data_IF_680525575717
#
_entry.id   IF_680525575717
#
_cell.length_a   1.000
_cell.length_b   1.000
_cell.length_c   1.000
_cell.angle_alpha   90.00
_cell.angle_beta   90.00
_cell.angle_gamma   90.00
#
_symmetry.space_group_name_H-M   'P 1'
#
loop_
_entity.id
_entity.type
_entity.pdbx_description
1 polymer ?
#
# COMPACT_ATOMS: atom_id res chain seq x y z
N UNK A 1 0.62 -16.50 0.25
CA UNK A 1 0.94 -15.24 -0.40
C UNK A 1 2.70 -14.64 0.14
N UNK A 2 3.74 -13.99 -1.21
CA UNK A 2 4.59 -13.68 -0.25
C UNK A 2 4.30 -12.37 -0.15
N UNK A 3 5.44 -12.15 1.02
CA UNK A 3 5.47 -10.44 1.45
C UNK A 3 6.27 -10.42 2.47
N UNK A 4 6.79 -9.08 1.98
CA UNK A 4 8.16 -8.20 3.08
C UNK A 4 7.74 -7.59 4.31
N UNK A 5 8.27 -8.23 5.13
CA UNK A 5 8.07 -7.81 6.52
C UNK A 5 9.55 -7.46 7.54
N UNK A 6 9.43 -6.59 8.22
CA UNK A 6 10.28 -6.20 8.85
C UNK A 6 10.24 -6.84 10.26
N UNK A 7 11.23 -7.46 10.79
CA UNK A 7 11.38 -8.25 11.90
C UNK A 7 11.87 -7.55 13.19
N UNK A 8 12.45 -6.43 13.36
CA UNK A 8 13.32 -5.71 14.08
C UNK A 8 13.58 -4.35 13.77
N UNK A 9 14.16 -3.83 14.39
CA UNK A 9 14.36 -2.32 14.31
C UNK A 9 16.26 -2.14 13.67
N UNK A 10 16.78 -2.94 13.13
CA UNK A 10 17.69 -2.86 12.30
C UNK A 10 18.01 -2.98 11.22
N UNK A 11 17.19 -1.68 10.72
CA UNK A 11 16.90 -1.36 9.30
C UNK A 11 17.01 -2.41 8.21
N UNK A 12 17.51 -1.97 7.22
CA UNK A 12 17.55 -2.73 6.03
C UNK A 12 18.08 -4.49 6.53
N UNK A 13 19.04 -4.75 7.36
CA UNK A 13 19.09 -6.18 7.92
C UNK A 13 18.22 -6.88 8.34
N UNK A 14 17.18 -6.45 8.92
CA UNK A 14 15.72 -6.79 9.19
C UNK A 14 14.98 -6.78 8.73
N UNK A 15 14.87 -7.10 6.79
CA UNK A 15 13.56 -7.12 6.04
C UNK A 15 13.99 -8.33 5.83
N UNK A 16 13.08 -9.24 5.38
CA UNK A 16 12.39 -10.59 5.31
C UNK A 16 11.55 -10.91 3.96
N UNK A 17 11.70 -11.54 3.14
CA UNK A 17 10.68 -12.42 2.31
C UNK A 17 10.23 -13.42 2.98
N UNK A 18 8.91 -13.26 3.66
CA UNK A 18 8.51 -14.28 4.10
C UNK A 18 6.59 -14.46 3.18
N UNK A 19 6.55 -16.11 4.07
CA UNK A 19 5.21 -16.71 3.19
C UNK A 19 3.84 -16.35 4.40
N UNK A 20 2.60 -15.93 3.88
CA UNK A 20 1.91 -15.58 4.99
C UNK A 20 0.50 -16.20 4.24
N UNK A 21 -0.65 -16.73 4.90
CA UNK A 21 -2.28 -16.91 3.99
C UNK A 21 -2.21 -16.04 3.15
N UNK A 22 -3.13 -15.46 2.60
CA UNK A 22 -4.06 -14.77 1.48
C UNK A 22 -4.96 -14.03 2.24
N UNK A 23 -5.07 -12.91 2.16
CA UNK A 23 -5.80 -11.70 2.75
C UNK A 23 -7.53 -12.99 2.14
N UNK A 24 -7.85 -12.70 3.68
CA UNK A 24 -9.84 -13.16 3.70
C UNK A 24 -10.49 -12.28 2.63
N UNK A 25 -10.73 -12.22 1.62
CA UNK A 25 -12.31 -11.37 1.48
C UNK A 25 -13.54 -11.05 2.15
N UNK A 26 -13.68 -10.21 2.66
CA UNK A 26 -14.69 -9.69 3.67
C UNK A 26 -15.70 -8.62 2.38
N UNK A 27 -16.90 -8.90 2.83
CA UNK A 27 -18.11 -7.74 2.17
C UNK A 27 -17.60 -6.68 1.73
N UNK A 28 -16.46 -6.03 2.08
CA UNK A 28 -16.24 -5.03 1.54
C UNK A 28 -14.71 -4.34 1.18
N UNK A 29 -14.46 -5.83 1.05
CA UNK A 29 -12.77 -5.96 -0.44
C UNK A 29 -13.07 -5.89 -1.05
N UNK A 30 -11.67 -4.73 -1.83
CA UNK A 30 -11.59 -4.81 -2.96
C UNK A 30 -10.28 -5.95 -2.79
N UNK A 31 -10.51 -7.04 -3.65
CA UNK A 31 -8.67 -7.93 -3.44
C UNK A 31 -8.14 -6.91 -4.73
N UNK A 32 -6.57 -6.80 -4.70
CA UNK A 32 -5.44 -6.08 -5.36
C UNK A 32 -4.42 -7.09 -6.05
N UNK A 33 -4.00 -7.34 -6.66
CA UNK A 33 -3.32 -7.78 -7.07
C UNK A 33 -2.26 -6.88 -7.39
N UNK A 34 -0.76 -6.83 -6.39
CA UNK A 34 0.33 -5.60 -6.72
C UNK A 34 1.29 -5.85 -7.71
N UNK A 35 0.76 -4.62 -8.33
CA UNK A 35 2.34 -4.64 -9.07
C UNK A 35 3.10 -3.67 -8.57
N UNK A 36 3.42 -2.20 -7.92
CA UNK A 36 3.88 -1.34 -7.66
C UNK A 36 4.07 -1.41 -6.35
N UNK A 37 5.21 -1.10 -5.17
CA UNK A 37 5.09 -0.40 -4.18
C UNK A 37 6.34 0.54 -4.04
N UNK A 38 5.85 1.93 -3.75
CA UNK A 38 6.82 2.68 -3.91
C UNK A 38 7.20 2.63 -2.55
N UNK A 39 9.07 3.29 -2.58
CA UNK A 39 9.51 3.05 -0.97
C UNK A 39 9.85 4.16 -0.72
N UNK A 40 9.62 5.16 0.21
CA UNK A 40 9.17 6.40 0.69
C UNK A 40 10.05 6.63 2.16
N UNK A 41 11.12 7.85 1.89
CA UNK A 41 11.42 8.19 3.43
C UNK A 41 11.57 7.91 4.87
N UNK A 42 9.94 8.00 4.84
CA UNK A 42 9.73 7.45 6.62
C UNK A 42 9.50 6.00 6.68
N UNK A 43 9.07 5.61 5.63
CA UNK A 43 9.96 3.51 5.90
C UNK A 43 10.75 3.22 6.08
N UNK A 44 12.01 4.08 5.49
CA UNK A 44 13.09 3.68 5.88
C UNK A 44 13.75 4.19 7.51
N UNK A 45 12.89 5.02 7.81
CA UNK A 45 12.84 5.80 9.10
C UNK A 45 12.01 4.75 10.23
N UNK A 46 10.85 4.26 9.42
CA UNK A 46 10.07 3.21 10.61
C UNK A 46 11.36 1.84 10.51
N UNK A 47 11.92 1.81 9.68
CA UNK A 47 12.86 0.70 9.65
C UNK A 47 13.77 0.84 10.43
N UNK A 48 14.04 1.46 10.76
CA UNK A 48 15.27 2.14 11.90
C UNK A 48 14.87 2.42 13.08
N UNK A 49 13.70 2.56 13.21
CA UNK A 49 12.40 2.88 14.68
C UNK A 49 13.15 4.23 14.93
N UNK A 50 13.11 5.20 13.74
CA UNK A 50 13.49 6.79 14.25
C UNK A 50 11.96 7.07 15.01
N UNK A 51 10.99 6.76 14.35
CA UNK A 51 9.54 7.39 14.17
C UNK A 51 8.79 6.45 15.17
N UNK A 52 9.33 5.76 15.96
CA UNK A 52 9.08 4.69 16.82
C UNK A 52 8.21 5.65 17.77
N UNK A 53 8.69 6.86 18.16
CA UNK A 53 7.80 7.73 19.07
C UNK A 53 6.71 8.69 18.82
N UNK A 54 6.90 8.54 17.39
CA UNK A 54 5.86 9.43 16.74
C UNK A 54 4.52 8.55 16.68
N UNK A 55 4.81 7.52 15.72
CA UNK A 55 4.22 6.76 14.73
C UNK A 55 4.71 4.96 15.22
N UNK A 56 4.54 4.52 16.39
CA UNK A 56 4.95 3.20 17.32
C UNK A 56 3.98 2.39 15.97
N UNK A 57 4.75 1.18 15.66
CA UNK A 57 4.12 0.20 15.23
C UNK A 57 4.80 -1.37 16.28
N UNK A 58 3.89 -2.66 15.50
CA UNK A 58 4.60 -3.72 15.92
C UNK A 58 4.93 -4.33 14.98
N UNK A 59 5.75 -5.56 15.61
CA UNK A 59 7.00 -6.49 14.87
C UNK A 59 5.97 -7.62 15.14
N UNK A 60 6.44 -8.83 14.19
CA UNK A 60 6.90 -8.32 12.60
C UNK A 60 5.81 -7.39 11.90
N UNK A 61 5.90 -6.52 11.17
CA UNK A 61 4.97 -5.14 10.04
C UNK A 61 5.57 -5.85 8.55
N UNK A 62 4.54 -6.04 7.88
CA UNK A 62 4.52 -5.98 6.70
C UNK A 62 4.88 -4.29 5.78
N UNK A 63 5.65 -4.24 5.25
CA UNK A 63 6.37 -2.60 5.18
C UNK A 63 6.07 -2.42 3.88
N UNK A 64 6.12 -0.83 3.85
CA UNK A 64 5.38 -0.06 2.32
C UNK A 64 4.06 0.57 2.15
N UNK A 65 3.14 1.59 2.44
CA UNK A 65 2.20 2.20 2.45
C UNK A 65 1.25 2.58 1.23
N UNK A 66 2.14 2.62 0.22
CA UNK A 66 1.15 2.81 -1.50
C UNK A 66 1.45 2.06 -2.05
N UNK A 67 0.42 1.89 -2.92
CA UNK A 67 0.76 0.80 -4.36
C UNK A 67 -0.37 1.28 -4.99
N UNK A 68 0.24 0.25 -6.08
CA UNK A 68 -0.45 0.30 -7.53
C UNK A 68 -0.66 -1.17 -7.94
N UNK A 69 -1.77 -1.82 -8.69
CA UNK A 69 -2.22 -2.92 -9.20
C UNK A 69 -3.61 -3.07 -9.98
N UNK A 70 -3.98 -4.42 -9.95
CA UNK A 70 -5.25 -4.85 -10.89
C UNK A 70 -5.94 -5.15 -9.71
N UNK A 71 -7.78 -4.53 -9.78
CA UNK A 71 -8.52 -5.49 -8.76
C UNK A 71 -8.76 -6.77 -9.54
N UNK A 72 -8.97 -7.82 -8.54
CA UNK A 72 -8.83 -9.29 -8.90
C UNK A 72 -10.35 -9.95 -9.06
N UNK A 73 -10.58 -9.44 -7.35
CA UNK A 73 -12.09 -9.86 -6.70
C UNK A 73 -12.44 -8.64 -5.87
N UNK A 74 -13.79 -8.68 -6.01
CA UNK A 74 -14.34 -7.71 -4.64
C UNK A 74 -15.29 -8.86 -3.94
N UNK A 75 -15.95 -8.02 -2.60
CA UNK A 75 -16.73 -8.71 -1.23
C UNK A 75 -18.07 -8.49 -2.06
N UNK A 76 -19.23 -8.92 -1.19
CA UNK A 76 -20.79 -8.74 -2.00
C UNK A 76 -20.99 -7.23 -1.64
N UNK A 77 -20.38 -6.60 -0.89
CA UNK A 77 -21.18 -4.90 -1.04
C UNK A 77 -19.86 -3.91 -2.19
N UNK A 78 -19.18 -4.95 -2.52
CA UNK A 78 -17.81 -3.38 -3.10
C UNK A 78 -19.25 -3.95 -4.65
N UNK A 79 -18.92 -2.92 -5.69
CA UNK A 79 -18.86 -2.74 -7.00
C UNK A 79 -18.16 -4.36 -7.90
N UNK A 80 -18.64 -4.92 -8.18
CA UNK A 80 -18.34 -5.51 -9.51
C UNK A 80 -17.89 -5.06 -10.12
N UNK A 81 -17.44 -3.63 -10.83
CA UNK A 81 -17.31 -3.24 -12.26
C UNK A 81 -15.46 -2.63 -12.00
N UNK A 82 -15.16 -2.90 -10.58
CA UNK A 82 -14.10 -2.68 -9.96
C UNK A 82 -13.23 -3.75 -10.21
N UNK A 83 -13.48 -4.84 -10.80
CA UNK A 83 -12.86 -5.93 -11.11
C UNK A 83 -12.26 -5.59 -12.32
N UNK A 84 -10.64 -6.05 -12.77
CA UNK A 84 -9.74 -5.95 -13.88
C UNK A 84 -9.64 -3.85 -13.64
N UNK A 85 -10.04 -3.45 -12.94
CA UNK A 85 -9.50 -1.91 -13.12
C UNK A 85 -8.05 -1.79 -12.45
N UNK A 86 -7.32 -1.06 -13.25
CA UNK A 86 -6.10 -0.49 -12.79
C UNK A 86 -6.33 0.95 -11.21
N UNK A 87 -5.38 0.20 -10.09
CA UNK A 87 -5.84 1.37 -9.49
C UNK A 87 -4.60 1.60 -8.59
N UNK A 88 -4.41 2.65 -7.97
CA UNK A 88 -3.79 3.28 -6.81
C UNK A 88 -4.43 3.43 -5.72
N UNK A 89 -3.72 3.07 -4.62
CA UNK A 89 -4.27 3.48 -2.83
C UNK A 89 -2.95 3.17 -1.79
N UNK A 90 -3.58 3.29 -0.88
CA UNK A 90 -2.83 3.25 0.49
C UNK A 90 -3.28 2.01 1.45
N UNK A 91 -2.42 1.58 2.48
CA UNK A 91 -2.73 0.46 3.07
C UNK A 91 -1.79 0.43 3.73
N UNK A 92 -2.53 0.99 5.43
CA UNK A 92 -1.58 1.18 6.42
C UNK A 92 -1.45 -0.05 7.15
N UNK A 93 -1.81 -1.41 6.86
CA UNK A 93 -1.05 -2.21 6.88
C UNK A 93 -0.26 -2.96 6.49
N UNK A 94 0.15 -2.49 5.37
CA UNK A 94 1.12 -2.66 4.94
C UNK A 94 1.27 -2.88 3.45
N UNK A 95 1.53 -2.58 2.93
CA UNK A 95 1.91 -2.52 1.00
C UNK A 95 2.42 -3.30 0.18
N UNK A 96 3.82 -3.95 0.94
CA UNK A 96 4.30 -4.79 -0.19
C UNK A 96 4.56 -6.65 0.38
N UNK A 97 3.31 -6.81 -0.24
CA UNK A 97 2.66 -7.96 0.02
C UNK A 97 1.86 -8.06 -1.79
N UNK A 98 1.85 -9.85 -2.54
CA UNK A 98 1.65 -9.94 -3.63
C UNK A 98 -0.02 -9.37 -3.96
N UNK A 99 -1.10 -9.50 -2.86
CA UNK A 99 -2.34 -9.56 -2.81
C UNK A 99 -3.12 -8.14 -1.59
N UNK A 100 -3.64 -7.31 -1.82
CA UNK A 100 -3.83 -6.54 -0.98
C UNK A 100 -5.31 -6.34 -0.75
N UNK A 101 -5.74 -6.82 0.24
CA UNK A 101 -7.45 -6.81 0.95
C UNK A 101 -7.82 -5.12 1.32
N UNK A 102 -8.01 -4.20 0.26
CA UNK A 102 -8.60 -2.96 0.32
C UNK A 102 -9.92 -2.84 0.91
N UNK A 103 -10.11 -2.79 2.43
CA UNK A 103 -11.22 -2.45 2.89
C UNK A 103 -12.23 -1.10 2.93
N UNK A 104 -10.89 -0.15 2.44
CA UNK A 104 -11.53 1.48 3.17
C UNK A 104 -11.90 2.09 1.70
N UNK A 105 -12.63 1.97 1.07
CA UNK A 105 -13.25 2.90 -0.20
C UNK A 105 -12.27 3.75 -0.28
N UNK A 106 -12.62 5.03 -0.15
CA UNK A 106 -11.49 6.09 0.12
C UNK A 106 -10.26 6.28 -0.24
N UNK A 107 -9.82 4.64 0.09
CA UNK A 107 -8.56 4.65 -0.13
C UNK A 107 -7.64 3.87 -1.44
N UNK A 108 -8.65 3.98 -2.12
CA UNK A 108 -8.58 3.79 -3.73
C UNK A 108 -9.28 4.06 -4.77
N UNK A 109 -8.35 3.98 -5.75
CA UNK A 109 -8.41 5.18 -6.93
C UNK A 109 -8.33 4.61 -8.11
N UNK A 110 -9.09 4.75 -9.30
CA UNK A 110 -8.91 4.53 -10.42
C UNK A 110 -7.62 4.99 -11.09
N UNK A 111 -6.57 4.18 -12.07
CA UNK A 111 -5.97 4.74 -12.54
C UNK A 111 -6.24 5.17 -14.20
N UNK A 112 -5.86 6.26 -14.78
CA UNK A 112 -6.58 6.68 -16.10
C UNK A 112 -5.85 5.81 -16.91
N UNK A 113 -6.07 4.96 -18.15
CA UNK A 113 -5.51 4.38 -19.12
C UNK A 113 -4.19 4.52 -19.70
N UNK A 114 -3.78 6.12 -20.02
CA UNK A 114 -2.74 6.89 -20.43
C UNK A 114 -1.86 6.22 -19.10
N UNK A 115 -1.63 5.90 -17.83
CA UNK A 115 -0.69 6.52 -16.88
C UNK A 115 -0.22 5.19 -16.94
N UNK A 116 1.04 4.72 -16.44
CA UNK A 116 1.62 3.48 -16.21
C UNK A 116 1.41 3.05 -14.67
N UNK A 117 1.05 1.97 -14.16
CA UNK A 117 0.91 1.43 -12.85
C UNK A 117 2.43 1.79 -12.16
N UNK A 118 3.41 1.76 -12.91
CA UNK A 118 4.77 2.22 -12.46
C UNK A 118 4.76 3.72 -11.74
N UNK A 119 3.90 4.39 -13.06
CA UNK A 119 4.41 5.89 -12.49
C UNK A 119 3.30 6.25 -11.67
N UNK A 120 2.06 5.87 -11.66
CA UNK A 120 1.15 5.56 -10.75
C UNK A 120 1.32 6.31 -9.22
N UNK A 121 1.84 4.63 -9.17
CA UNK A 121 2.65 4.31 -7.70
C UNK A 121 3.28 5.71 -7.06
N UNK A 122 3.90 6.45 -7.97
CA UNK A 122 4.68 7.01 -7.17
C UNK A 122 3.77 8.44 -6.66
N UNK A 123 2.72 8.57 -6.66
CA UNK A 123 1.52 9.60 -6.58
C UNK A 123 1.04 9.35 -5.05
N UNK A 124 0.93 8.15 -3.99
CA UNK A 124 0.97 8.16 -3.18
C UNK A 124 1.91 8.42 -2.00
N UNK A 125 1.64 9.37 -1.16
CA UNK A 125 2.54 9.73 -0.20
C UNK A 125 3.98 10.72 -0.24
N UNK A 126 3.76 10.66 -1.75
CA UNK A 126 4.81 11.61 -2.79
C UNK A 126 4.22 13.09 -3.10
N UNK A 127 3.59 12.73 -4.66
CA UNK A 127 3.29 14.28 -5.55
C UNK A 127 1.93 14.13 -5.00
N UNK A 128 1.04 13.65 -4.36
CA UNK A 128 0.00 14.01 -3.51
C UNK A 128 -0.28 15.10 -2.41
N UNK A 129 0.90 14.62 -1.31
CA UNK A 129 1.51 15.87 -0.40
C UNK A 129 1.98 17.01 -0.99
N UNK A 130 2.86 16.98 -1.85
CA UNK A 130 3.50 17.97 -2.56
C UNK A 130 2.65 18.85 -2.88
N UNK A 131 1.21 18.26 -3.59
CA UNK A 131 0.52 18.86 -4.66
C UNK A 131 -0.75 19.83 -3.52
N UNK A 132 -0.81 19.60 -2.36
CA UNK A 132 -1.54 19.48 -0.83
C UNK A 132 -0.69 20.79 -0.10
N UNK A 133 0.38 21.13 -0.27
CA UNK A 133 1.61 21.62 0.24
C UNK A 133 1.32 22.58 -0.58
N UNK A 134 1.29 22.39 -2.07
CA UNK A 134 1.22 23.50 -2.55
C UNK A 134 0.31 24.78 -2.74
N UNK A 135 -1.28 23.92 -2.66
CA UNK A 135 -2.27 24.35 -2.63
C UNK A 135 -3.09 24.82 -1.28
N UNK A 136 -2.46 24.82 -0.43
CA UNK A 136 -2.54 25.17 1.41
C UNK A 136 -1.63 26.46 1.07
N UNK A 137 -0.62 26.69 0.50
CA UNK A 137 0.32 27.83 0.29
C UNK A 137 -0.20 28.95 -0.48
N UNK A 138 -1.02 28.81 -1.31
CA UNK A 138 -1.71 29.52 -2.63
C UNK A 138 -2.76 30.60 -2.13
#
# INVERSE_FOLDING_TARGET
MKVIQQVSFAGIDAIRDVEIPDPKLSPMTALVETAYVPVLPWDVMTEKGDLQNMRPVQLPLVIGYGFSGVVSKVGALRSSNLIGQRVIGANPAGAMQERIASNLPPLLFKVPDNVRLRDAATLIGGADAALMAVNTMS
#
